data_IF_309998216352
#
_entry.id   IF_309998216352
#
_cell.length_a   1.000
_cell.length_b   1.000
_cell.length_c   1.000
_cell.angle_alpha   90.00
_cell.angle_beta   90.00
_cell.angle_gamma   90.00
#
_symmetry.space_group_name_H-M   'P 1'
#
loop_
_entity.id
_entity.type
_entity.pdbx_description
1 polymer ?
#
# COMPACT_ATOMS: atom_id res chain seq x y z
N UNK A 1 2.70 3.18 18.66
CA UNK A 1 1.74 2.18 17.08
C UNK A 1 3.04 0.76 17.40
N UNK A 2 4.45 1.40 17.74
CA UNK A 2 5.40 0.47 17.34
C UNK A 2 6.16 -0.21 18.57
N UNK A 3 5.46 0.07 20.05
CA UNK A 3 5.93 -0.36 21.21
C UNK A 3 6.81 -1.36 20.85
N UNK A 4 6.20 -2.58 20.64
CA UNK A 4 6.22 -4.32 20.88
C UNK A 4 7.82 -4.47 19.86
N UNK A 5 8.28 -3.66 18.79
CA UNK A 5 9.33 -3.96 17.80
C UNK A 5 10.41 -3.16 19.17
N UNK A 6 10.38 -1.69 19.30
CA UNK A 6 11.29 -0.96 19.91
C UNK A 6 11.54 -2.04 21.38
N UNK A 7 10.48 -3.01 21.96
CA UNK A 7 11.14 -3.75 22.94
C UNK A 7 11.48 -5.34 22.80
N UNK A 8 11.91 -5.63 21.66
CA UNK A 8 11.43 -7.06 21.09
C UNK A 8 12.75 -7.37 21.81
N UNK A 9 13.73 -6.58 21.62
CA UNK A 9 15.39 -7.05 22.25
C UNK A 9 15.58 -6.55 23.40
N UNK A 10 14.86 -5.33 24.14
CA UNK A 10 14.82 -4.29 25.25
C UNK A 10 14.85 -5.17 26.64
N UNK A 11 15.03 -4.95 27.37
CA UNK A 11 15.34 -5.15 28.96
C UNK A 11 13.74 -4.40 29.44
N UNK A 12 12.70 -5.05 30.53
CA UNK A 12 11.82 -4.47 30.63
C UNK A 12 11.91 -3.24 31.34
N UNK A 13 13.03 -2.81 31.49
CA UNK A 13 13.11 -1.46 32.01
C UNK A 13 13.21 -0.46 31.15
N UNK A 14 13.30 -0.77 30.01
CA UNK A 14 13.36 0.46 28.46
C UNK A 14 12.11 1.01 27.99
N UNK A 15 11.41 -0.59 28.20
CA UNK A 15 9.93 -0.43 27.54
C UNK A 15 9.32 0.27 28.31
N UNK A 16 9.45 0.35 29.99
CA UNK A 16 8.50 1.61 31.36
C UNK A 16 9.21 2.81 30.81
N UNK A 17 10.84 2.88 30.70
CA UNK A 17 11.56 4.16 30.29
C UNK A 17 10.30 4.73 28.60
N UNK A 18 10.59 4.39 27.57
CA UNK A 18 9.73 4.55 26.71
C UNK A 18 8.06 4.83 26.81
N UNK A 19 7.62 3.68 27.10
CA UNK A 19 6.31 4.50 27.82
C UNK A 19 6.22 5.52 28.60
N UNK A 20 6.66 6.01 29.34
CA UNK A 20 6.95 6.52 30.09
C UNK A 20 7.25 8.68 29.80
N UNK A 21 8.57 8.28 28.94
CA UNK A 21 8.76 9.56 28.04
C UNK A 21 7.27 10.24 27.13
N UNK A 22 6.88 8.86 26.20
CA UNK A 22 5.77 9.02 25.56
C UNK A 22 4.57 9.50 26.22
N UNK A 23 3.96 9.05 27.44
CA UNK A 23 3.05 9.62 27.95
C UNK A 23 3.34 10.78 28.46
N UNK A 24 4.20 11.56 28.91
CA UNK A 24 4.88 13.01 29.66
C UNK A 24 4.80 13.81 28.48
N UNK A 25 4.90 13.43 26.79
CA UNK A 25 4.66 14.14 25.58
C UNK A 25 3.21 14.34 25.13
N UNK A 26 2.49 13.22 25.84
CA UNK A 26 0.85 13.26 25.63
C UNK A 26 0.14 13.99 26.82
N UNK A 27 0.87 14.08 28.19
CA UNK A 27 0.07 14.79 28.81
C UNK A 27 0.28 16.15 28.80
N UNK A 28 1.23 16.75 28.25
CA UNK A 28 1.64 17.94 28.01
C UNK A 28 1.13 18.66 26.79
N UNK A 29 1.09 17.73 25.97
CA UNK A 29 -0.01 17.98 24.49
C UNK A 29 -1.47 18.29 25.07
N UNK A 30 -1.72 17.37 25.86
CA UNK A 30 -3.19 17.28 26.32
C UNK A 30 -3.53 18.71 27.14
N UNK A 31 -2.48 19.08 28.01
CA UNK A 31 -2.67 19.66 29.02
C UNK A 31 -2.59 21.79 28.35
N UNK A 32 -1.61 21.41 27.45
CA UNK A 32 -0.38 22.61 27.10
C UNK A 32 -0.77 23.20 26.21
N UNK A 33 -1.32 21.96 24.81
CA UNK A 33 -2.01 22.89 23.63
C UNK A 33 -3.96 22.63 23.42
N UNK A 34 -4.01 21.11 23.88
CA UNK A 34 -5.57 20.98 23.77
C UNK A 34 -6.26 21.20 24.63
N UNK A 35 -6.00 21.98 26.09
CA UNK A 35 -6.62 21.98 27.02
C UNK A 35 -7.67 21.04 27.47
N UNK A 36 -7.23 19.77 27.31
CA UNK A 36 -8.35 18.60 27.47
C UNK A 36 -8.07 17.84 29.03
N UNK A 37 -8.84 16.68 28.96
CA UNK A 37 -9.07 16.30 29.47
C UNK A 37 -8.00 14.68 29.08
N UNK A 38 -7.10 14.13 29.59
CA UNK A 38 -6.09 12.77 29.05
C UNK A 38 -6.53 11.95 30.24
N UNK A 39 -7.14 10.54 29.39
CA UNK A 39 -7.18 9.26 30.42
C UNK A 39 -6.67 8.13 29.50
N UNK A 40 -5.68 7.44 30.41
CA UNK A 40 -5.21 5.82 29.58
C UNK A 40 -6.16 4.97 30.50
N UNK A 41 -6.55 4.24 28.81
CA UNK A 41 -7.71 3.53 29.06
C UNK A 41 -7.34 1.87 29.45
N UNK A 42 -5.99 1.67 28.61
CA UNK A 42 -4.60 0.30 28.59
C UNK A 42 -3.24 0.42 28.34
N UNK A 43 -2.87 -0.58 28.41
CA UNK A 43 -1.67 -0.40 27.60
C UNK A 43 -1.22 0.08 26.13
N UNK A 44 -0.86 1.23 26.05
CA UNK A 44 -0.83 1.79 24.82
C UNK A 44 -1.95 2.95 24.48
N UNK A 45 -2.51 2.73 25.00
CA UNK A 45 -4.39 3.40 24.48
C UNK A 45 -4.62 4.38 25.73
N UNK A 46 -4.93 5.71 24.91
CA UNK A 46 -5.34 7.04 25.84
C UNK A 46 -6.42 7.28 25.05
N UNK A 47 -7.37 7.91 26.14
CA UNK A 47 -8.63 9.02 24.97
C UNK A 47 -8.24 10.17 25.78
N UNK A 48 -8.29 11.56 25.18
CA UNK A 48 -8.65 12.51 25.12
C UNK A 48 -9.86 13.17 24.63
N UNK A 49 -9.96 14.55 25.85
CA UNK A 49 -11.54 15.11 25.59
C UNK A 49 -11.47 16.47 25.33
N UNK A 50 -11.29 17.09 24.45
CA UNK A 50 -10.93 18.43 24.18
C UNK A 50 -12.06 19.36 23.30
N UNK A 51 -12.38 20.60 23.08
CA UNK A 51 -12.96 21.00 22.20
C UNK A 51 -12.90 21.43 21.22
N UNK A 52 -13.69 21.55 20.19
CA UNK A 52 -13.42 21.91 18.33
C UNK A 52 -12.30 22.47 18.16
N UNK A 53 -12.52 24.02 19.24
CA UNK A 53 -11.77 25.09 18.82
C UNK A 53 -10.11 24.67 18.72
N UNK A 54 -9.67 23.50 19.61
CA UNK A 54 -8.17 23.43 19.84
C UNK A 54 -8.03 22.17 19.08
N UNK A 55 -8.99 21.59 18.59
CA UNK A 55 -8.65 20.81 17.06
C UNK A 55 -8.41 21.17 15.60
N UNK A 56 -9.20 22.46 15.59
CA UNK A 56 -9.19 23.75 14.70
C UNK A 56 -7.43 24.08 14.70
N UNK A 57 -7.15 24.23 16.02
CA UNK A 57 -5.80 24.75 16.29
C UNK A 57 -4.20 23.74 16.34
N UNK A 58 -4.74 22.72 16.58
CA UNK A 58 -4.05 21.20 15.95
C UNK A 58 -4.20 21.16 15.01
N UNK A 59 -4.96 21.21 13.81
CA UNK A 59 -4.79 20.99 12.29
C UNK A 59 -4.01 22.11 11.86
N UNK A 60 -4.14 23.39 12.22
CA UNK A 60 -3.58 24.49 11.44
C UNK A 60 -1.85 24.17 12.00
N UNK A 61 -1.76 23.58 12.73
CA UNK A 61 -0.10 23.25 13.62
C UNK A 61 0.25 21.81 13.01
N UNK A 62 -0.84 21.20 12.17
CA UNK A 62 -0.74 19.84 11.29
C UNK A 62 -0.30 18.86 12.15
N UNK A 63 -0.75 18.49 13.62
CA UNK A 63 -0.54 17.88 14.94
C UNK A 63 0.80 17.77 15.15
N UNK A 64 1.62 19.15 15.34
CA UNK A 64 3.16 18.98 16.14
C UNK A 64 3.93 17.51 17.43
N UNK A 65 2.51 16.98 17.53
CA UNK A 65 2.83 16.16 18.76
C UNK A 65 3.34 14.48 17.77
N UNK A 66 2.85 14.43 16.85
CA UNK A 66 3.13 13.56 15.79
C UNK A 66 4.86 13.07 15.85
N UNK A 67 5.26 15.21 15.44
CA UNK A 67 6.59 15.05 15.39
C UNK A 67 7.05 14.82 17.00
N UNK A 68 6.67 15.70 17.90
CA UNK A 68 7.55 15.17 19.14
C UNK A 68 7.72 13.94 20.11
N UNK A 69 6.36 13.23 19.89
CA UNK A 69 6.58 11.56 20.01
C UNK A 69 7.41 11.10 19.27
N UNK A 70 7.90 11.38 17.71
CA UNK A 70 9.12 10.96 17.23
C UNK A 70 10.33 11.00 17.72
N UNK A 71 10.52 12.29 18.61
CA UNK A 71 11.82 12.66 19.04
C UNK A 71 12.12 11.28 20.37
N UNK A 72 11.38 10.77 20.89
CA UNK A 72 11.25 9.48 21.60
C UNK A 72 11.84 8.15 21.33
N UNK A 73 13.57 7.63 21.39
CA UNK A 73 13.96 6.70 20.79
C UNK A 73 14.20 5.68 21.93
N UNK A 74 14.39 4.44 21.41
CA UNK A 74 14.69 2.90 21.71
C UNK A 74 16.17 3.09 21.52
N UNK A 75 16.60 1.86 22.31
CA UNK A 75 18.39 1.95 22.49
C UNK A 75 18.55 1.20 20.45
N UNK A 76 17.16 0.82 19.76
CA UNK A 76 17.97 0.63 18.55
C UNK A 76 17.83 1.43 17.92
N UNK A 77 17.94 2.65 18.51
CA UNK A 77 17.65 4.42 17.79
C UNK A 77 16.23 4.23 16.78
N UNK A 78 15.28 3.54 17.10
CA UNK A 78 13.99 3.49 16.73
C UNK A 78 13.01 4.71 17.37
N UNK A 79 12.75 5.88 16.46
CA UNK A 79 11.82 6.38 16.98
C UNK A 79 10.32 6.11 17.47
N UNK A 80 9.84 6.34 18.24
CA UNK A 80 8.40 6.32 18.89
C UNK A 80 7.32 6.64 17.73
N UNK A 81 6.24 6.21 17.73
CA UNK A 81 5.06 6.69 16.73
C UNK A 81 4.12 6.72 17.89
N UNK A 82 2.70 7.23 16.99
CA UNK A 82 1.47 7.15 17.37
C UNK A 82 0.70 7.80 16.63
N UNK A 83 -0.38 6.81 16.84
CA UNK A 83 -1.95 7.04 15.90
C UNK A 83 -3.09 7.47 17.01
N UNK A 84 -3.63 9.07 16.03
CA UNK A 84 -4.42 9.60 17.10
C UNK A 84 -5.93 9.07 15.90
N UNK A 85 -6.98 9.19 16.32
CA UNK A 85 -8.71 9.08 15.54
C UNK A 85 -9.37 10.16 16.33
N UNK A 86 -10.03 11.51 15.87
CA UNK A 86 -10.74 11.86 16.10
C UNK A 86 -12.29 11.77 15.95
N UNK A 87 -13.22 12.03 16.73
CA UNK A 87 -14.70 12.00 16.69
C UNK A 87 -15.18 13.17 16.73
N UNK A 88 -15.68 14.21 15.68
CA UNK A 88 -16.02 15.45 15.68
C UNK A 88 -17.68 15.46 15.64
N UNK A 89 -18.03 14.56 15.02
CA UNK A 89 -19.25 14.82 14.57
C UNK A 89 -20.44 13.84 14.91
N UNK A 90 -20.36 13.78 16.61
CA UNK A 90 -21.53 12.32 16.99
C UNK A 90 -22.14 13.54 17.94
N UNK A 91 -23.51 13.28 17.70
CA UNK A 91 -24.43 13.58 18.51
C UNK A 91 -24.71 13.40 20.42
N UNK A 92 -24.14 12.60 20.05
CA UNK A 92 -23.73 12.48 21.87
C UNK A 92 -21.94 12.10 21.58
N UNK A 93 -21.66 12.25 23.13
CA UNK A 93 -20.07 11.42 23.36
C UNK A 93 -19.85 10.12 23.19
N UNK A 94 -21.19 9.45 23.18
CA UNK A 94 -20.73 7.85 22.95
C UNK A 94 -20.56 7.91 21.14
N UNK A 95 -21.28 8.78 20.62
CA UNK A 95 -21.43 8.58 18.88
C UNK A 95 -19.75 8.70 18.54
N UNK A 96 -19.63 9.77 19.31
CA UNK A 96 -18.02 10.12 19.15
C UNK A 96 -16.91 9.80 19.44
N UNK A 97 -16.82 8.80 20.35
CA UNK A 97 -15.86 7.98 20.97
C UNK A 97 -16.05 6.94 20.09
N UNK A 98 -17.30 6.46 19.18
CA UNK A 98 -17.50 5.59 18.17
C UNK A 98 -16.67 5.97 16.99
N UNK A 99 -16.93 7.09 16.70
CA UNK A 99 -16.50 7.93 15.32
C UNK A 99 -14.70 8.44 15.72
N UNK A 100 -14.20 8.29 16.93
CA UNK A 100 -13.24 8.31 17.32
C UNK A 100 -12.32 6.99 16.98
N UNK A 101 -12.84 6.25 17.44
CA UNK A 101 -12.08 4.60 17.13
C UNK A 101 -12.43 4.40 16.01
N UNK A 102 -13.29 4.43 14.93
CA UNK A 102 -13.05 4.35 13.57
C UNK A 102 -12.23 5.13 12.97
N UNK A 103 -12.21 6.28 13.14
CA UNK A 103 -10.62 7.12 13.05
C UNK A 103 -9.62 6.56 12.82
N UNK A 104 -9.65 6.09 14.23
CA UNK A 104 -8.29 5.42 14.76
C UNK A 104 -8.15 4.31 14.14
N UNK A 105 -8.98 3.39 13.68
CA UNK A 105 -8.99 2.23 12.74
C UNK A 105 -8.04 2.63 11.26
N UNK A 106 -8.50 3.59 10.61
CA UNK A 106 -8.13 4.07 9.69
C UNK A 106 -7.25 4.63 9.66
N UNK A 107 -6.50 5.23 10.92
CA UNK A 107 -4.95 5.76 10.77
C UNK A 107 -4.16 4.72 10.94
N UNK A 108 -4.51 3.43 11.95
CA UNK A 108 -3.58 1.92 11.62
C UNK A 108 -3.79 1.35 10.84
N UNK A 109 -4.51 0.93 10.21
CA UNK A 109 -4.95 0.77 8.71
C UNK A 109 -4.29 1.11 7.55
N UNK A 110 -4.01 2.68 7.75
CA UNK A 110 -3.04 3.20 7.04
C UNK A 110 -1.59 3.27 7.21
N UNK A 111 -0.89 2.43 8.02
CA UNK A 111 0.41 2.29 8.62
C UNK A 111 0.93 3.05 9.79
N UNK A 112 -0.61 3.87 10.27
CA UNK A 112 0.36 4.58 11.68
C UNK A 112 0.52 5.56 11.54
N UNK A 113 1.29 6.25 12.83
CA UNK A 113 2.26 7.21 12.56
C UNK A 113 1.24 8.87 12.29
N UNK A 114 -0.05 8.97 12.36
CA UNK A 114 -1.06 9.53 11.64
C UNK A 114 -1.88 9.94 12.47
N UNK A 115 -2.65 11.28 12.06
CA UNK A 115 -3.71 11.62 12.87
C UNK A 115 -5.22 11.84 11.59
N UNK A 116 -6.05 10.64 12.28
CA UNK A 116 -7.38 10.59 11.32
C UNK A 116 -8.31 11.48 11.83
N UNK A 117 -9.56 12.41 11.25
CA UNK A 117 -10.47 13.08 11.55
C UNK A 117 -11.32 12.54 10.87
N UNK A 118 -12.75 12.19 11.54
CA UNK A 118 -13.90 11.57 11.00
C UNK A 118 -14.72 13.35 11.02
N UNK A 119 -15.25 13.41 9.58
CA UNK A 119 -15.93 14.77 9.56
C UNK A 119 -17.37 14.20 9.83
N UNK A 120 -18.37 15.46 9.53
CA UNK A 120 -19.66 15.55 9.74
C UNK A 120 -20.38 14.97 8.52
N UNK A 121 -19.93 14.99 7.13
CA UNK A 121 -20.02 14.51 6.32
C UNK A 121 -20.07 12.70 5.75
N UNK A 122 -19.27 12.31 6.89
CA UNK A 122 -18.51 11.32 6.80
C UNK A 122 -17.51 10.94 6.34
N UNK A 123 -17.03 11.82 5.89
CA UNK A 123 -15.59 11.55 5.35
C UNK A 123 -14.27 11.83 6.34
N UNK A 124 -13.22 11.61 5.83
CA UNK A 124 -11.90 11.66 6.75
C UNK A 124 -11.14 12.08 6.36
N UNK A 125 -10.30 13.21 7.03
CA UNK A 125 -9.47 13.90 6.67
C UNK A 125 -8.13 13.33 7.57
N UNK A 126 -6.95 13.60 6.92
CA UNK A 126 -5.35 12.75 7.67
C UNK A 126 -4.57 13.63 7.05
N UNK A 127 -3.89 13.83 8.60
CA UNK A 127 -2.40 14.60 9.09
C UNK A 127 -1.20 13.52 9.48
N UNK A 128 -0.28 13.67 8.64
CA UNK A 128 1.17 12.76 9.38
C UNK A 128 0.92 11.79 8.47
N UNK A 129 1.45 10.43 8.66
CA UNK A 129 2.11 9.29 7.94
C UNK A 129 3.27 9.09 7.08
N UNK A 130 4.37 10.28 7.63
CA UNK A 130 5.44 10.44 6.90
C UNK A 130 6.87 9.28 7.55
N UNK A 131 6.55 8.65 8.86
CA UNK A 131 7.35 7.72 8.82
C UNK A 131 7.59 6.57 7.93
N UNK A 132 8.29 5.83 7.76
CA UNK A 132 8.64 4.73 6.96
C UNK A 132 8.12 3.43 8.02
N UNK A 133 7.27 2.73 8.21
CA UNK A 133 6.77 1.85 9.04
C UNK A 133 7.49 0.85 9.46
N UNK A 134 7.27 0.69 10.46
CA UNK A 134 8.02 -0.70 11.21
C UNK A 134 7.57 -2.26 10.55
N UNK A 135 8.20 -3.11 9.88
CA UNK A 135 7.53 -3.90 9.10
C UNK A 135 7.64 -5.06 10.88
N UNK A 136 6.05 -5.30 11.15
CA UNK A 136 5.69 -6.31 12.09
C UNK A 136 5.59 -7.95 11.61
N UNK A 137 6.48 -8.62 12.56
CA UNK A 137 6.42 -9.68 11.81
C UNK A 137 5.71 -10.26 13.07
N UNK A 138 4.29 -11.28 12.55
CA UNK A 138 3.61 -11.90 13.16
C UNK A 138 3.33 -13.10 12.78
N UNK A 139 3.93 -13.90 12.79
CA UNK A 139 4.43 -15.43 12.39
C UNK A 139 3.08 -15.78 12.81
N UNK A 140 2.61 -15.81 14.01
CA UNK A 140 1.54 -16.29 14.77
C UNK A 140 0.02 -16.07 14.19
N UNK A 141 0.42 -14.63 14.28
CA UNK A 141 -0.97 -14.28 13.10
C UNK A 141 -1.00 -14.89 11.90
N UNK A 142 -0.67 -14.64 11.06
CA UNK A 142 -0.36 -15.71 9.73
C UNK A 142 -0.67 -16.80 9.60
N UNK A 143 -0.61 -17.74 10.98
CA UNK A 143 -0.36 -19.34 11.13
C UNK A 143 -1.87 -19.46 11.57
N UNK A 144 -2.45 -18.50 12.34
CA UNK A 144 -4.32 -18.33 12.84
C UNK A 144 -4.97 -18.35 11.63
N UNK A 145 -4.46 -17.35 10.85
CA UNK A 145 -5.35 -16.89 9.73
C UNK A 145 -5.33 -17.98 8.47
N UNK A 146 -4.33 -18.46 8.53
CA UNK A 146 -4.05 -20.08 7.58
C UNK A 146 -4.98 -20.74 7.77
N UNK A 147 -5.08 -20.98 9.10
CA UNK A 147 -5.84 -22.38 9.53
C UNK A 147 -7.27 -22.01 9.36
N UNK A 148 -7.85 -21.11 9.51
CA UNK A 148 -9.13 -20.38 10.04
C UNK A 148 -9.71 -20.09 8.25
N UNK A 149 -9.09 -19.67 7.05
CA UNK A 149 -8.96 -19.82 5.84
C UNK A 149 -9.19 -21.73 5.48
N UNK A 150 -8.23 -22.44 5.87
CA UNK A 150 -8.28 -23.51 4.84
C UNK A 150 -9.59 -23.94 5.78
N UNK A 151 -10.10 -23.96 7.20
CA UNK A 151 -11.34 -24.31 7.32
C UNK A 151 -12.71 -23.67 6.48
N UNK A 152 -12.48 -22.68 5.99
CA UNK A 152 -13.64 -21.65 5.24
C UNK A 152 -13.73 -22.43 3.66
N UNK A 153 -12.23 -23.02 3.24
CA UNK A 153 -12.00 -23.14 2.09
C UNK A 153 -12.44 -24.69 2.33
N UNK A 154 -12.59 -25.25 3.32
CA UNK A 154 -12.68 -26.89 3.12
C UNK A 154 -14.32 -27.04 3.17
N UNK A 155 -15.19 -25.99 3.80
CA UNK A 155 -16.71 -25.92 4.29
C UNK A 155 -17.50 -25.11 2.72
N UNK A 156 -16.51 -24.85 2.03
CA UNK A 156 -17.24 -23.95 0.27
C UNK A 156 -17.31 -25.16 -0.54
N UNK A 157 -18.25 -24.82 -1.55
CA UNK A 157 -18.36 -26.04 -2.53
C UNK A 157 -17.56 -25.51 -3.99
N UNK A 158 -17.29 -24.12 -4.13
CA UNK A 158 -16.64 -23.31 -5.36
C UNK A 158 -15.84 -22.13 -4.56
N UNK A 159 -14.28 -22.08 -4.60
CA UNK A 159 -13.88 -21.02 -4.31
C UNK A 159 -13.54 -20.31 -5.87
N UNK A 160 -13.99 -18.77 -5.43
CA UNK A 160 -13.51 -17.94 -6.31
C UNK A 160 -12.55 -16.84 -5.82
N UNK A 161 -11.56 -16.49 -6.80
CA UNK A 161 -10.48 -15.32 -6.62
C UNK A 161 -10.43 -14.32 -7.00
N UNK A 162 -10.37 -13.23 -6.94
CA UNK A 162 -10.50 -12.31 -8.13
C UNK A 162 -9.07 -11.22 -7.28
N UNK A 163 -8.49 -10.22 -7.86
CA UNK A 163 -7.99 -8.83 -7.72
C UNK A 163 -8.99 -7.62 -8.12
N UNK A 164 -7.72 -6.73 -7.99
CA UNK A 164 -8.52 -5.36 -8.90
C UNK A 164 -8.14 -5.33 -10.38
N UNK A 165 -9.24 -4.34 -10.63
CA UNK A 165 -9.55 -3.82 -12.10
C UNK A 165 -8.08 -3.74 -12.80
N UNK A 166 -8.13 -3.91 -14.12
CA UNK A 166 -7.05 -4.13 -14.36
C UNK A 166 -5.41 -4.57 -13.56
N UNK A 167 -6.12 -5.36 -13.26
CA UNK A 167 -5.24 -6.51 -12.18
C UNK A 167 -3.23 -6.48 -12.73
N UNK A 168 -2.21 -6.40 -12.09
CA UNK A 168 -0.75 -6.28 -12.42
C UNK A 168 -0.50 -7.70 -11.76
N UNK A 169 1.12 -7.76 -11.59
CA UNK A 169 1.66 -8.98 -11.49
C UNK A 169 1.37 -9.49 -10.35
N UNK A 170 1.13 -8.69 -9.18
CA UNK A 170 0.77 -8.53 -7.98
C UNK A 170 -0.47 -9.68 -7.66
N UNK A 171 -1.48 -8.73 -7.94
CA UNK A 171 -2.83 -9.34 -7.80
C UNK A 171 -2.69 -10.75 -8.83
N UNK A 172 -2.15 -10.98 -10.01
CA UNK A 172 -2.51 -12.04 -10.66
C UNK A 172 -1.25 -13.27 -9.82
N UNK A 173 -0.56 -12.64 -9.61
CA UNK A 173 0.62 -13.63 -8.76
C UNK A 173 0.00 -14.35 -7.59
N UNK A 174 -0.89 -13.50 -6.60
CA UNK A 174 -1.37 -13.39 -5.13
C UNK A 174 -2.62 -14.48 -5.66
N UNK A 175 -3.57 -14.03 -6.58
CA UNK A 175 -4.56 -15.06 -7.21
C UNK A 175 -4.03 -15.98 -7.58
N UNK A 176 -2.80 -16.53 -8.65
CA UNK A 176 -2.67 -17.55 -8.70
C UNK A 176 -1.92 -18.31 -7.53
N UNK A 177 -0.89 -18.09 -6.98
CA UNK A 177 -0.58 -18.96 -5.22
C UNK A 177 -2.19 -18.96 -4.30
N UNK A 178 -3.01 -18.78 -4.71
CA UNK A 178 -3.87 -18.79 -3.97
C UNK A 178 -4.70 -20.26 -4.25
N UNK A 179 -4.76 -19.81 -5.71
CA UNK A 179 -5.24 -20.93 -6.51
C UNK A 179 -4.59 -22.54 -6.49
N UNK A 180 -3.74 -21.96 -5.90
CA UNK A 180 -2.33 -23.26 -6.38
C UNK A 180 -2.68 -24.06 -4.83
N UNK A 181 -2.82 -22.90 -3.36
CA UNK A 181 -2.92 -23.43 -2.18
C UNK A 181 -4.48 -24.15 -2.48
N UNK A 182 -5.20 -23.71 -2.50
CA UNK A 182 -7.26 -23.75 -2.35
C UNK A 182 -6.99 -25.65 -3.53
N UNK A 183 -5.98 -25.83 -4.70
CA UNK A 183 -6.38 -26.58 -5.29
C UNK A 183 -5.39 -27.99 -5.31
N UNK A 184 -4.11 -27.91 -5.14
CA UNK A 184 -3.15 -28.31 -5.12
C UNK A 184 -3.12 -28.53 -3.49
N UNK A 185 -3.28 -27.38 -2.36
CA UNK A 185 -2.91 -27.69 -0.97
C UNK A 185 -3.80 -28.39 -0.57
N UNK A 186 -5.28 -28.02 -1.00
CA UNK A 186 -6.59 -28.81 -0.28
C UNK A 186 -7.28 -29.55 -0.58
N UNK A 187 -7.41 -29.95 -2.32
CA UNK A 187 -8.07 -30.79 -2.88
C UNK A 187 -9.47 -29.83 -3.05
N UNK A 188 -9.51 -28.77 -3.55
CA UNK A 188 -10.72 -27.97 -3.78
C UNK A 188 -10.89 -27.53 -5.29
N UNK A 189 -12.00 -27.08 -5.46
CA UNK A 189 -12.26 -26.24 -6.96
C UNK A 189 -12.04 -24.98 -6.84
N UNK A 190 -11.36 -24.29 -7.60
CA UNK A 190 -11.05 -22.71 -7.44
C UNK A 190 -10.86 -22.35 -9.28
N UNK A 191 -11.28 -20.81 -9.29
CA UNK A 191 -11.26 -20.35 -10.14
C UNK A 191 -10.85 -18.88 -9.77
N UNK A 192 -10.33 -18.34 -10.86
CA UNK A 192 -10.13 -16.83 -10.68
C UNK A 192 -10.21 -16.03 -11.33
N UNK A 193 -11.06 -15.08 -11.09
CA UNK A 193 -12.28 -14.13 -12.14
C UNK A 193 -11.37 -13.05 -12.57
N UNK A 194 -11.55 -13.05 -13.33
CA UNK A 194 -10.36 -11.86 -14.26
C UNK A 194 -11.15 -11.83 -15.80
N UNK A 195 -10.93 -10.15 -16.28
CA UNK A 195 -11.63 -9.50 -17.77
C UNK A 195 -9.40 -9.78 -18.06
N UNK A 196 -9.66 -11.02 -18.76
CA UNK A 196 -7.59 -10.95 -19.65
C UNK A 196 -7.70 -9.69 -20.43
N UNK A 197 -8.65 -9.38 -20.76
CA UNK A 197 -8.63 -8.20 -22.30
C UNK A 197 -8.22 -6.40 -21.30
N UNK A 198 -8.27 -6.41 -20.11
CA UNK A 198 -7.74 -5.49 -19.24
C UNK A 198 -6.73 -5.72 -18.33
N UNK A 199 -6.39 -6.80 -17.63
CA UNK A 199 -5.33 -6.97 -17.33
C UNK A 199 -3.88 -6.48 -18.05
N UNK A 200 -3.49 -5.59 -17.20
CA UNK A 200 -1.69 -5.82 -17.54
C UNK A 200 -0.79 -6.57 -17.79
N UNK A 201 -0.94 -7.92 -16.32
CA UNK A 201 -0.24 -9.50 -16.34
C UNK A 201 -0.42 -9.83 -17.79
N UNK A 202 -0.91 -10.21 -18.80
CA UNK A 202 -1.43 -10.49 -19.69
C UNK A 202 0.01 -11.67 -20.20
N UNK A 203 1.16 -11.68 -20.24
CA UNK A 203 2.56 -12.26 -20.20
C UNK A 203 2.33 -13.41 -19.17
N UNK A 204 1.82 -13.19 -18.01
CA UNK A 204 2.20 -13.94 -16.66
C UNK A 204 0.48 -14.79 -16.87
N UNK A 205 -0.55 -14.37 -17.84
CA UNK A 205 -1.74 -15.49 -17.45
C UNK A 205 -1.50 -16.10 -18.90
N UNK A 206 -0.95 -15.53 -20.07
CA UNK A 206 -0.74 -16.28 -21.05
C UNK A 206 0.42 -17.96 -20.79
N UNK A 207 1.41 -17.31 -19.56
CA UNK A 207 2.11 -18.52 -19.36
C UNK A 207 1.54 -20.12 -18.69
N UNK A 208 -0.43 -19.69 -18.56
CA UNK A 208 -0.75 -20.73 -17.70
C UNK A 208 -1.63 -21.14 -18.89
N UNK A 209 -2.19 -20.39 -20.01
CA UNK A 209 -2.92 -21.05 -21.01
C UNK A 209 -2.20 -22.53 -21.80
N UNK A 210 -3.35 -23.27 -22.20
CA UNK A 210 -3.03 -23.78 -23.19
C UNK A 210 -2.16 -25.19 -22.23
N UNK A 211 -2.22 -25.62 -21.37
CA UNK A 211 -2.02 -26.61 -20.21
C UNK A 211 -3.18 -26.95 -19.91
N UNK A 212 -3.30 -28.49 -19.48
CA UNK A 212 -4.44 -28.98 -19.55
C UNK A 212 -4.75 -28.97 -17.69
N UNK A 213 -3.44 -29.01 -17.07
CA UNK A 213 -3.18 -28.97 -15.55
C UNK A 213 -3.96 -27.44 -15.36
N UNK A 214 -3.62 -26.35 -15.91
CA UNK A 214 -4.59 -25.08 -15.62
C UNK A 214 -6.13 -24.80 -16.09
N UNK A 215 -6.56 -25.70 -17.03
CA UNK A 215 -8.13 -25.71 -17.65
C UNK A 215 -8.99 -25.28 -16.69
N UNK A 216 -9.67 -23.97 -17.11
CA UNK A 216 -10.37 -23.48 -16.34
C UNK A 216 -10.27 -22.69 -15.29
N UNK A 217 -9.08 -22.30 -14.63
CA UNK A 217 -8.22 -21.46 -13.91
C UNK A 217 -8.75 -20.36 -13.87
N UNK A 218 -8.87 -19.46 -15.11
CA UNK A 218 -8.94 -18.03 -15.06
C UNK A 218 -10.36 -18.21 -15.79
N UNK A 219 -11.72 -17.47 -15.58
CA UNK A 219 -12.75 -17.32 -15.82
C UNK A 219 -13.20 -16.62 -15.96
N UNK A 220 -14.14 -15.67 -16.92
CA UNK A 220 -14.73 -14.12 -17.12
C UNK A 220 -16.10 -14.02 -15.81
N UNK A 221 -16.06 -12.93 -15.04
CA UNK A 221 -16.72 -12.19 -13.93
C UNK A 221 -18.67 -13.47 -14.45
N UNK A 222 -18.74 -12.99 -15.46
CA UNK A 222 -20.22 -13.75 -16.28
C UNK A 222 -20.11 -15.44 -15.80
N UNK A 223 -18.98 -16.48 -16.08
CA UNK A 223 -18.90 -17.47 -16.12
C UNK A 223 -18.79 -17.59 -14.13
N UNK A 224 -18.08 -16.86 -13.79
CA UNK A 224 -18.17 -17.44 -12.05
C UNK A 224 -20.07 -16.61 -11.33
N UNK A 225 -20.47 -15.34 -11.76
CA UNK A 225 -22.05 -15.56 -11.71
C UNK A 225 -22.74 -16.70 -11.75
N UNK A 226 -21.96 -17.28 -13.13
CA UNK A 226 -23.26 -18.64 -13.53
C UNK A 226 -23.03 -19.77 -12.68
N UNK A 227 -21.67 -19.89 -11.83
CA UNK A 227 -21.37 -21.33 -11.18
C UNK A 227 -21.35 -20.75 -9.92
N UNK A 228 -21.55 -19.59 -8.88
CA UNK A 228 -21.30 -19.16 -8.02
C UNK A 228 -22.92 -20.01 -7.26
N UNK A 229 -22.90 -20.34 -6.02
CA UNK A 229 -23.53 -20.69 -5.09
C UNK A 229 -23.94 -19.80 -3.76
N UNK A 230 -24.61 -19.91 -2.90
CA UNK A 230 -24.76 -19.07 -1.51
C UNK A 230 -23.43 -20.15 -0.66
N UNK A 231 -22.88 -21.21 -1.44
CA UNK A 231 -22.15 -21.73 -0.21
C UNK A 231 -20.60 -21.13 -1.08
N UNK A 232 -19.90 -20.57 -1.78
CA UNK A 232 -19.20 -20.27 -2.48
C UNK A 232 -18.54 -19.20 -1.96
N UNK A 233 -16.72 -19.36 -1.72
CA UNK A 233 -16.19 -18.24 -0.89
C UNK A 233 -15.67 -17.47 -2.34
N UNK A 234 -16.08 -16.12 -2.15
CA UNK A 234 -14.89 -15.43 -2.34
C UNK A 234 -13.33 -14.73 -1.72
N UNK A 235 -12.39 -15.18 -2.24
CA UNK A 235 -11.05 -14.30 -1.88
C UNK A 235 -10.90 -13.38 -2.76
N UNK A 236 -10.75 -12.39 -2.31
CA UNK A 236 -9.95 -11.40 -2.70
C UNK A 236 -8.31 -10.78 -2.43
N UNK A 237 -7.76 -10.44 -3.52
CA UNK A 237 -6.41 -10.47 -3.26
C UNK A 237 -5.61 -9.26 -3.94
N UNK A 238 -5.34 -8.33 -3.24
CA UNK A 238 -4.59 -7.36 -3.76
C UNK A 238 -5.68 -6.16 -3.68
N UNK A 239 -6.56 -5.96 -3.33
CA UNK A 239 -7.41 -5.20 -2.84
C UNK A 239 -8.27 -5.09 -1.51
N UNK A 240 -8.96 -3.86 -0.93
CA UNK A 240 -9.48 -4.11 -0.17
C UNK A 240 -11.00 -3.04 -0.46
N UNK A 241 -10.83 -2.63 -1.77
CA UNK A 241 -12.44 -1.41 -2.05
C UNK A 241 -12.81 -2.40 -3.05
N UNK A 242 -14.27 -1.59 -2.59
CA UNK A 242 -15.34 -2.18 -2.94
C UNK A 242 -15.26 -1.69 -4.82
N UNK A 243 -14.94 -0.45 -4.88
CA UNK A 243 -15.16 0.49 -6.38
C UNK A 243 -13.95 -0.65 -7.18
N UNK A 244 -12.71 -0.70 -6.44
CA UNK A 244 -11.53 -1.32 -7.67
C UNK A 244 -11.37 -2.84 -7.85
N UNK A 245 -12.04 -3.44 -6.95
CA UNK A 245 -12.55 -5.06 -7.29
C UNK A 245 -13.18 -5.39 -8.52
N UNK A 246 -11.92 -6.61 -9.60
CA UNK A 246 -12.39 -6.56 -11.00
C UNK A 246 -13.63 -6.68 -10.87
N UNK A 247 -14.85 -6.83 -10.40
CA UNK A 247 -16.30 -7.56 -10.58
C UNK A 247 -17.06 -7.39 -9.14
N UNK A 248 -17.68 -6.09 -9.24
CA UNK A 248 -18.68 -5.47 -8.05
C UNK A 248 -19.78 -6.97 -8.11
N UNK A 249 -20.35 -7.20 -9.72
CA UNK A 249 -21.30 -7.86 -9.17
C UNK A 249 -21.02 -9.10 -8.79
N UNK A 250 -19.74 -9.92 -8.85
CA UNK A 250 -19.70 -10.92 -8.11
C UNK A 250 -19.49 -10.78 -6.95
N UNK A 251 -18.59 -9.82 -6.35
CA UNK A 251 -18.55 -9.24 -4.52
C UNK A 251 -19.83 -9.37 -4.09
N UNK A 252 -21.05 -9.19 -5.03
CA UNK A 252 -22.29 -9.14 -4.27
C UNK A 252 -23.08 -10.09 -4.74
N UNK A 253 -22.44 -10.74 -5.63
CA UNK A 253 -23.23 -12.35 -5.46
C UNK A 253 -22.70 -13.02 -4.70
N UNK A 254 -21.72 -13.22 -4.00
CA UNK A 254 -20.71 -14.71 -2.93
C UNK A 254 -20.48 -13.69 -1.57
N UNK A 255 -21.58 -14.11 -1.08
CA UNK A 255 -21.79 -13.40 0.46
C UNK A 255 -20.73 -13.57 1.56
N UNK A 256 -19.90 -14.77 1.45
CA UNK A 256 -18.55 -15.19 2.33
C UNK A 256 -16.93 -14.55 1.74
N UNK A 257 -16.90 -13.66 1.87
CA UNK A 257 -15.56 -12.65 1.48
C UNK A 257 -14.44 -12.71 2.13
N UNK A 258 -13.52 -13.30 1.47
CA UNK A 258 -12.11 -13.02 2.52
C UNK A 258 -11.33 -11.83 1.49
N UNK A 259 -10.34 -11.00 2.47
CA UNK A 259 -9.79 -10.00 1.90
C UNK A 259 -8.38 -10.46 2.43
N UNK A 260 -7.51 -10.22 1.53
CA UNK A 260 -6.12 -10.37 1.68
C UNK A 260 -5.01 -9.45 0.48
N UNK A 261 -4.76 -7.97 1.29
CA UNK A 261 -4.52 -6.70 1.05
C UNK A 261 -3.50 -5.85 1.98
N UNK A 262 -2.50 -5.50 1.63
CA UNK A 262 -1.34 -4.52 1.41
C UNK A 262 -1.13 -3.16 1.19
N UNK A 263 -2.24 -2.41 0.50
CA UNK A 263 -2.32 -1.10 0.65
C UNK A 263 -3.38 -0.41 1.49
N UNK A 264 -2.86 0.58 1.73
CA UNK A 264 -3.30 1.85 2.27
C UNK A 264 -4.38 1.37 3.08
N UNK A 265 -5.74 1.34 3.96
CA UNK A 265 -6.68 1.29 4.25
C UNK A 265 -7.28 2.68 3.69
N UNK A 266 -8.46 2.15 3.05
CA UNK A 266 -9.76 3.36 2.32
C UNK A 266 -11.11 3.63 2.92
N UNK A 267 -11.40 4.28 3.08
CA UNK A 267 -12.60 4.83 3.36
C UNK A 267 -13.32 4.20 2.70
N UNK A 268 -13.69 3.93 1.60
CA UNK A 268 -15.01 2.68 1.06
C UNK A 268 -14.04 1.38 0.54
N UNK A 269 -14.40 0.37 1.85
CA UNK A 269 -13.58 -0.97 1.74
C UNK A 269 -14.77 -2.40 1.65
N UNK A 270 -14.27 -3.30 1.85
CA UNK A 270 -15.54 -4.64 1.81
C UNK A 270 -15.42 -4.95 3.39
N UNK A 271 -16.41 -4.13 4.04
CA UNK A 271 -16.62 -4.18 5.19
C UNK A 271 -17.13 -5.41 6.06
N UNK A 272 -18.16 -6.70 5.24
CA UNK A 272 -18.70 -7.71 5.71
C UNK A 272 -17.19 -8.96 5.59
N UNK A 273 -16.06 -8.97 5.45
CA UNK A 273 -15.18 -9.57 5.09
C UNK A 273 -15.32 -10.98 6.45
N UNK A 274 -15.26 -12.18 6.41
CA UNK A 274 -15.45 -12.93 7.10
C UNK A 274 -13.56 -13.20 7.55
N UNK A 275 -12.87 -12.80 6.74
CA UNK A 275 -11.49 -12.50 7.30
C UNK A 275 -10.85 -11.77 6.14
N UNK A 276 -10.38 -10.23 7.36
CA UNK A 276 -9.85 -9.40 6.76
C UNK A 276 -8.57 -9.15 6.97
N UNK A 277 -7.26 -9.72 6.01
CA UNK A 277 -6.22 -9.84 6.31
C UNK A 277 -5.39 -9.19 5.87
N UNK A 278 -5.76 -7.96 5.94
CA UNK A 278 -4.80 -6.31 5.99
C UNK A 278 -3.24 -6.31 6.68
N UNK A 279 -2.07 -6.07 5.79
CA UNK A 279 -0.65 -5.87 6.41
C UNK A 279 -0.28 -4.97 5.42
N UNK A 280 -0.20 -3.62 5.94
CA UNK A 280 0.04 -2.42 5.00
C UNK A 280 1.53 -2.33 5.34
N UNK A 281 2.18 -2.79 5.56
CA UNK A 281 3.42 -3.08 6.31
C UNK A 281 4.28 -4.39 5.46
N UNK A 282 3.48 -5.43 4.75
CA UNK A 282 3.86 -6.41 3.81
C UNK A 282 4.51 -5.60 2.42
N UNK A 283 5.02 -6.07 1.69
CA UNK A 283 5.45 -5.47 0.56
C UNK A 283 4.57 -5.53 -0.47
N UNK A 284 4.19 -6.85 -0.73
CA UNK A 284 3.09 -6.94 -1.61
C UNK A 284 1.75 -7.98 -1.44
N UNK A 285 0.72 -8.53 -1.50
CA UNK A 285 -0.23 -9.21 -1.61
C UNK A 285 0.52 -10.47 -1.97
N UNK A 286 1.27 -11.17 -3.11
CA UNK A 286 2.23 -11.95 -3.36
C UNK A 286 2.99 -12.40 -2.16
N UNK A 287 4.03 -11.57 -1.47
CA UNK A 287 4.49 -12.01 -0.05
C UNK A 287 3.39 -12.66 0.66
N UNK A 288 2.21 -12.05 1.09
CA UNK A 288 1.17 -12.33 2.22
C UNK A 288 0.56 -13.86 1.55
N UNK A 289 0.63 -14.28 0.03
CA UNK A 289 0.26 -15.37 -0.17
C UNK A 289 1.01 -16.59 -0.14
N UNK A 290 2.73 -16.15 -0.14
CA UNK A 290 3.59 -17.10 -0.17
C UNK A 290 3.61 -17.27 1.04
N UNK A 291 3.10 -16.56 2.55
CA UNK A 291 3.16 -16.95 3.59
C UNK A 291 2.45 -17.83 4.03
N UNK A 292 1.06 -17.48 3.73
CA UNK A 292 -0.36 -18.30 3.90
C UNK A 292 0.00 -19.53 3.47
N UNK A 293 0.44 -19.72 2.12
CA UNK A 293 0.81 -20.76 1.63
C UNK A 293 1.53 -22.02 2.12
N UNK A 294 2.58 -21.12 2.83
CA UNK A 294 4.01 -21.77 3.69
C UNK A 294 2.98 -23.02 5.28
N UNK A 295 1.62 -22.12 5.44
CA UNK A 295 1.17 -22.56 6.24
C UNK A 295 -0.07 -23.68 5.97
N UNK A 296 -0.87 -23.19 5.03
CA UNK A 296 -2.22 -24.02 4.17
C UNK A 296 -0.92 -25.45 3.84
N UNK A 297 -0.32 -25.47 3.27
CA UNK A 297 0.57 -26.81 2.49
C UNK A 297 1.59 -26.13 1.72
N UNK A 298 2.95 -26.01 2.41
CA UNK A 298 4.03 -25.48 2.05
C UNK A 298 4.87 -26.58 0.60
N UNK A 299 3.88 -27.62 0.48
CA UNK A 299 4.18 -28.59 -1.13
C UNK A 299 3.38 -28.27 -2.13
N UNK A 300 2.42 -26.63 -2.17
CA UNK A 300 1.25 -26.50 -3.20
C UNK A 300 1.77 -25.93 -4.19
N UNK A 301 2.56 -25.20 -3.80
CA UNK A 301 3.36 -24.68 -5.00
C UNK A 301 4.56 -25.68 -6.16
N UNK A 302 4.14 -25.07 -7.46
CA UNK A 302 5.53 -25.75 -8.11
C UNK A 302 6.15 -24.73 -9.25
N UNK A 303 7.08 -24.73 -9.64
CA UNK A 303 7.80 -23.62 -10.07
C UNK A 303 6.98 -22.46 -10.76
N UNK A 304 5.84 -23.22 -11.81
CA UNK A 304 5.32 -22.05 -12.38
C UNK A 304 4.39 -20.47 -11.12
N UNK A 305 3.34 -21.17 -10.62
CA UNK A 305 3.04 -20.83 -9.33
C UNK A 305 3.91 -19.89 -8.74
N UNK A 306 5.12 -20.32 -8.07
CA UNK A 306 5.83 -19.75 -7.15
C UNK A 306 6.90 -18.72 -7.97
N UNK A 307 7.29 -18.58 -9.56
CA UNK A 307 7.30 -17.77 -10.25
C UNK A 307 6.34 -16.71 -10.84
N UNK A 308 5.06 -17.14 -10.52
CA UNK A 308 3.96 -16.06 -10.50
C UNK A 308 4.29 -14.97 -8.94
N UNK A 309 4.25 -15.68 -8.13
CA UNK A 309 4.27 -15.05 -6.85
C UNK A 309 5.39 -13.98 -6.55
N UNK A 310 6.54 -14.79 -7.48
CA UNK A 310 7.76 -13.79 -7.39
C UNK A 310 7.27 -12.61 -8.18
N UNK A 311 7.08 -12.68 -8.99
CA UNK A 311 6.90 -11.48 -10.20
C UNK A 311 6.05 -10.75 -9.57
N UNK A 312 5.09 -10.93 -8.62
CA UNK A 312 4.40 -9.81 -7.88
C UNK A 312 5.20 -9.08 -7.23
N UNK A 313 5.90 -10.08 -6.07
CA UNK A 313 6.69 -9.10 -5.15
C UNK A 313 7.92 -8.12 -5.88
N UNK A 314 8.50 -8.59 -7.07
CA UNK A 314 9.45 -8.08 -7.58
C UNK A 314 8.75 -6.98 -8.23
N UNK A 315 7.48 -6.80 -8.50
CA UNK A 315 6.99 -5.70 -9.27
C UNK A 315 6.69 -4.58 -7.82
N UNK A 316 6.87 -4.69 -6.84
CA UNK A 316 5.79 -3.86 -6.12
C UNK A 316 7.13 -3.44 -4.92
N UNK A 317 7.84 -4.33 -4.92
CA UNK A 317 9.10 -4.23 -4.22
C UNK A 317 10.22 -3.04 -5.49
N UNK A 318 9.86 -3.09 -6.66
CA UNK A 318 10.72 -2.57 -7.74
C UNK A 318 12.43 -3.20 -7.59
N UNK A 319 12.14 -4.95 -7.48
CA UNK A 319 13.36 -6.09 -7.69
C UNK A 319 14.11 -5.65 -6.38
N UNK A 320 13.45 -5.47 -5.29
CA UNK A 320 14.32 -5.45 -3.85
C UNK A 320 14.43 -4.00 -3.80
N UNK A 321 14.41 -2.77 -4.07
CA UNK A 321 14.53 -1.37 -3.85
C UNK A 321 13.70 -0.97 -2.65
N UNK A 322 12.61 -1.09 -3.23
CA UNK A 322 11.34 -0.66 -2.16
C UNK A 322 10.79 -1.61 -1.28
N UNK A 323 10.22 -1.27 -0.18
CA UNK A 323 9.13 -1.85 0.67
C UNK A 323 9.98 -3.13 0.91
N UNK A 324 11.39 -3.41 1.12
CA UNK A 324 11.84 -4.67 1.39
C UNK A 324 12.53 -4.81 2.37
N UNK A 325 11.70 -6.05 3.24
CA UNK A 325 11.84 -6.05 4.54
C UNK A 325 12.27 -7.89 4.86
N UNK A 326 12.72 -8.33 5.70
CA UNK A 326 12.71 -9.73 6.31
C UNK A 326 12.10 -10.57 5.68
N UNK A 327 10.86 -10.30 5.83
CA UNK A 327 9.66 -10.93 5.63
C UNK A 327 9.57 -11.79 3.95
N UNK A 328 9.90 -9.85 3.11
CA UNK A 328 9.91 -10.39 1.74
C UNK A 328 11.14 -11.09 0.99
N UNK A 329 12.46 -11.34 1.78
CA UNK A 329 13.46 -12.20 1.41
C UNK A 329 13.09 -13.40 1.75
N UNK A 330 12.32 -13.34 3.30
CA UNK A 330 12.06 -15.40 3.29
C UNK A 330 10.89 -15.79 2.64
N UNK A 331 9.80 -15.06 2.04
CA UNK A 331 8.48 -15.41 1.29
C UNK A 331 9.56 -15.85 -0.32
N UNK A 332 10.65 -14.99 -0.75
CA UNK A 332 11.42 -14.90 -2.02
C UNK A 332 12.41 -15.97 -1.40
N UNK A 333 12.65 -16.35 -0.79
CA UNK A 333 13.67 -17.80 -0.26
C UNK A 333 12.83 -18.82 -0.49
N UNK A 334 11.42 -18.94 0.15
CA UNK A 334 10.39 -20.21 0.00
C UNK A 334 10.46 -20.09 -1.89
N UNK A 335 9.97 -19.40 -2.17
CA UNK A 335 9.59 -19.47 -3.49
C UNK A 335 10.55 -19.54 -4.21
N UNK A 336 11.80 -19.27 -4.20
CA UNK A 336 13.53 -19.87 -4.93
C UNK A 336 13.27 -21.68 -4.63
N UNK A 337 13.04 -21.68 -3.52
CA UNK A 337 13.28 -23.43 -3.25
C UNK A 337 12.15 -24.17 -4.04
N UNK A 338 11.03 -23.51 -3.88
CA UNK A 338 9.39 -23.90 -5.02
C UNK A 338 9.88 -24.14 -6.31
N UNK A 339 11.28 -23.78 -6.68
CA UNK A 339 11.77 -23.83 -8.36
C UNK A 339 11.34 -22.39 -9.01
N UNK A 340 11.34 -21.35 -8.15
CA UNK A 340 10.75 -20.28 -9.41
C UNK A 340 12.04 -19.10 -9.85
N UNK A 341 11.52 -19.06 -10.83
CA UNK A 341 12.52 -18.83 -11.83
C UNK A 341 12.86 -17.15 -12.45
N UNK A 342 13.60 -16.50 -11.87
CA UNK A 342 14.14 -15.15 -11.62
C UNK A 342 13.93 -14.58 -12.95
N UNK A 343 14.31 -15.39 -14.08
CA UNK A 343 15.27 -14.64 -15.58
C UNK A 343 13.74 -15.19 -16.51
N UNK A 344 12.53 -16.18 -15.84
CA UNK A 344 11.23 -15.75 -16.57
C UNK A 344 10.23 -14.98 -15.84
N UNK A 345 11.05 -14.38 -14.58
CA UNK A 345 10.45 -13.27 -13.92
C UNK A 345 10.82 -11.67 -15.02
N UNK A 346 11.90 -12.03 -14.66
CA UNK A 346 12.52 -10.88 -15.84
C UNK A 346 12.24 -10.38 -17.26
N UNK A 347 11.63 -11.46 -18.17
CA UNK A 347 10.81 -11.44 -19.32
C UNK A 347 9.61 -10.91 -18.71
N UNK A 348 8.77 -10.97 -17.98
CA UNK A 348 7.53 -11.08 -17.83
C UNK A 348 7.15 -9.32 -17.76
N UNK A 349 8.27 -8.79 -17.19
CA UNK A 349 8.83 -7.19 -16.68
C UNK A 349 8.93 -6.50 -18.32
N UNK A 350 9.58 -7.28 -19.70
CA UNK A 350 10.34 -6.77 -21.05
C UNK A 350 9.27 -6.13 -21.54
N UNK A 351 9.82 -5.10 -22.62
CA UNK A 351 8.86 -3.53 -22.56
C UNK A 351 9.27 -3.95 -24.08
N UNK A 352 8.22 -3.62 -25.34
CA UNK A 352 8.41 -3.66 -27.11
C UNK A 352 9.40 -2.49 -26.62
N UNK A 353 10.18 -2.46 -28.20
CA UNK A 353 11.03 -1.89 -28.23
C UNK A 353 10.71 -0.04 -28.84
N UNK A 354 9.96 -0.09 -28.65
CA UNK A 354 9.10 1.09 -29.17
C UNK A 354 8.80 2.11 -27.70
N UNK A 355 7.97 1.10 -26.71
CA UNK A 355 8.16 1.57 -24.85
C UNK A 355 9.84 1.87 -24.46
N UNK A 356 10.57 0.96 -25.27
CA UNK A 356 12.14 1.15 -24.81
C UNK A 356 12.42 2.77 -25.43
N UNK A 357 12.28 2.84 -26.42
CA UNK A 357 12.78 4.59 -27.36
C UNK A 357 12.22 4.99 -26.63
N UNK A 358 10.93 5.09 -26.33
CA UNK A 358 9.88 6.78 -25.74
C UNK A 358 10.93 6.81 -24.45
N UNK A 359 10.96 5.69 -23.32
CA UNK A 359 11.55 5.75 -22.56
C UNK A 359 12.84 6.44 -22.14
N UNK A 360 13.75 5.59 -23.06
CA UNK A 360 15.09 6.54 -23.52
C UNK A 360 15.28 7.89 -23.86
N UNK A 361 14.21 8.37 -24.74
CA UNK A 361 13.97 9.62 -24.76
C UNK A 361 13.57 10.43 -23.74
N UNK A 362 12.64 9.99 -23.14
CA UNK A 362 12.66 10.67 -21.62
C UNK A 362 13.86 11.13 -20.96
N UNK A 363 14.41 10.32 -20.58
CA UNK A 363 15.62 9.92 -19.93
C UNK A 363 16.56 10.68 -20.15
N UNK A 364 17.14 10.87 -21.06
CA UNK A 364 18.06 11.52 -22.00
C UNK A 364 18.27 12.83 -21.90
N UNK A 365 16.73 13.46 -21.94
CA UNK A 365 16.21 14.65 -22.29
C UNK A 365 15.58 15.13 -20.75
N UNK A 366 16.44 14.28 -20.01
CA UNK A 366 16.57 14.68 -18.37
C UNK A 366 17.55 16.15 -17.96
N UNK A 367 16.97 16.91 -16.76
CA UNK A 367 18.18 17.86 -16.55
C UNK A 367 18.22 17.57 -14.88
N UNK A 368 19.34 17.96 -14.04
CA UNK A 368 19.15 17.50 -12.67
C UNK A 368 19.13 19.46 -12.33
N UNK A 369 18.51 19.09 -11.22
CA UNK A 369 17.69 20.04 -10.59
C UNK A 369 18.11 20.31 -8.78
N UNK A 370 19.28 20.25 -8.34
CA UNK A 370 19.23 20.13 -6.30
C UNK A 370 19.04 18.76 -6.38
N UNK A 371 19.45 18.10 -6.81
CA UNK A 371 19.51 16.76 -6.79
C UNK A 371 18.13 15.99 -7.22
N UNK A 372 17.12 16.59 -7.48
CA UNK A 372 15.85 16.44 -8.59
C UNK A 372 16.19 16.64 -10.28
N UNK A 373 16.04 14.96 -10.65
CA UNK A 373 15.73 15.06 -12.27
C UNK A 373 14.64 15.04 -12.74
N UNK A 374 14.59 16.44 -13.80
CA UNK A 374 13.09 16.72 -14.24
C UNK A 374 13.35 16.27 -15.53
N UNK A 375 12.80 15.29 -16.07
CA UNK A 375 12.76 15.30 -17.94
C UNK A 375 11.11 15.96 -18.34
N UNK A 376 11.02 16.32 -19.52
CA UNK A 376 10.04 16.94 -20.26
C UNK A 376 9.50 16.19 -21.89
N UNK A 377 8.20 16.46 -22.02
CA UNK A 377 7.49 15.91 -23.22
C UNK A 377 6.91 16.36 -23.49
N UNK A 378 6.95 17.00 -24.75
CA UNK A 378 5.52 16.94 -25.40
C UNK A 378 4.91 16.50 -26.22
N UNK A 379 5.81 15.32 -26.48
CA UNK A 379 5.13 14.39 -27.95
C UNK A 379 4.28 13.32 -27.19
N UNK A 380 2.89 13.21 -27.71
CA UNK A 380 1.96 12.46 -27.81
C UNK A 380 2.48 10.85 -27.95
N UNK A 381 1.99 9.80 -27.43
CA UNK A 381 2.59 8.22 -27.59
C UNK A 381 1.59 7.26 -26.92
N UNK A 382 1.10 6.47 -27.62
CA UNK A 382 0.87 5.11 -27.16
C UNK A 382 1.16 5.06 -25.94
N UNK A 383 0.49 4.81 -24.09
CA UNK A 383 1.11 4.30 -23.11
C UNK A 383 2.23 5.34 -22.54
N UNK A 384 1.88 6.96 -22.96
CA UNK A 384 2.82 7.88 -22.42
C UNK A 384 2.71 7.45 -21.16
N UNK A 385 1.94 7.58 -20.29
CA UNK A 385 1.75 7.44 -19.14
C UNK A 385 2.80 6.29 -18.04
N UNK A 386 2.79 5.00 -19.02
CA UNK A 386 3.42 3.79 -18.82
C UNK A 386 5.23 4.51 -18.45
N UNK A 387 5.31 5.35 -19.74
CA UNK A 387 6.87 5.17 -19.91
C UNK A 387 7.09 6.46 -19.45
N UNK A 388 6.38 7.21 -19.20
CA UNK A 388 6.55 8.50 -18.07
C UNK A 388 6.94 7.71 -16.71
N UNK A 389 5.93 6.80 -16.13
CA UNK A 389 6.33 6.01 -14.59
C UNK A 389 7.74 5.27 -14.64
N UNK A 390 7.83 4.41 -16.00
CA UNK A 390 9.06 4.17 -15.90
C UNK A 390 10.69 4.96 -16.23
N UNK A 391 10.36 5.72 -16.81
CA UNK A 391 10.89 6.62 -16.78
C UNK A 391 11.92 7.49 -15.49
N UNK A 392 10.76 7.40 -14.66
CA UNK A 392 10.79 8.16 -13.48
C UNK A 392 11.79 7.42 -12.50
N UNK A 393 11.40 5.93 -12.75
CA UNK A 393 11.84 4.93 -12.32
C UNK A 393 13.20 4.78 -12.28
N UNK A 394 13.48 4.98 -13.52
CA UNK A 394 14.83 4.78 -13.87
C UNK A 394 15.93 6.38 -13.55
N UNK A 395 15.56 7.29 -13.43
CA UNK A 395 15.86 8.72 -13.65
C UNK A 395 16.28 8.49 -11.82
N UNK A 396 15.91 7.70 -11.03
CA UNK A 396 16.45 7.69 -9.48
C UNK A 396 17.63 6.55 -9.64
N UNK A 397 18.01 5.69 -10.46
CA UNK A 397 19.47 4.83 -10.99
C UNK A 397 21.02 5.58 -10.88
N UNK A 398 19.99 7.28 -11.11
CA UNK A 398 21.12 8.53 -11.88
C UNK A 398 21.76 9.28 -10.34
N UNK A 399 23.17 8.69 -10.23
CA UNK A 399 24.21 9.49 -9.08
C UNK A 399 23.88 10.26 -8.75
N UNK A 400 23.20 11.14 -7.71
CA UNK A 400 22.82 11.98 -7.06
C UNK A 400 21.67 12.55 -7.19
N UNK A 401 20.35 11.47 -7.93
CA UNK A 401 19.45 12.21 -7.47
C UNK A 401 18.69 11.57 -6.51
N UNK A 402 17.90 12.24 -5.91
CA UNK A 402 16.83 11.62 -4.94
C UNK A 402 15.58 11.61 -5.58
N UNK A 403 14.80 12.51 -5.99
CA UNK A 403 13.95 12.48 -6.67
C UNK A 403 13.95 13.03 -8.18
N UNK A 404 12.57 12.43 -8.82
CA UNK A 404 12.80 12.52 -10.38
C UNK A 404 11.38 12.64 -10.54
N UNK A 405 11.12 13.85 -11.32
CA UNK A 405 9.94 14.58 -12.41
C UNK A 405 9.86 14.15 -13.79
N UNK A 406 8.66 13.58 -14.12
CA UNK A 406 8.23 13.69 -15.41
C UNK A 406 7.22 13.97 -16.05
N UNK A 407 7.47 15.17 -16.95
CA UNK A 407 6.32 16.17 -16.85
C UNK A 407 5.81 15.85 -18.59
N UNK A 408 4.79 15.30 -18.85
CA UNK A 408 3.86 14.86 -20.02
C UNK A 408 2.79 15.23 -20.20
N UNK A 409 2.27 15.50 -21.85
CA UNK A 409 1.30 15.69 -22.33
C UNK A 409 0.42 14.47 -22.27
N UNK A 410 -0.82 14.57 -21.97
CA UNK A 410 -2.12 13.53 -22.15
C UNK A 410 -3.09 14.29 -22.61
N UNK A 411 -3.73 14.06 -24.01
CA UNK A 411 -4.52 15.25 -25.00
C UNK A 411 -4.25 16.43 -24.37
N UNK A 412 -5.08 17.46 -23.86
CA UNK A 412 -5.40 18.26 -23.41
C UNK A 412 -4.66 18.83 -22.15
N UNK A 413 -4.33 18.03 -21.32
CA UNK A 413 -3.72 17.88 -19.76
C UNK A 413 -2.12 17.89 -19.71
N UNK A 414 -1.36 18.52 -19.01
CA UNK A 414 -0.29 18.25 -18.73
C UNK A 414 -0.28 17.40 -17.05
N UNK A 415 0.33 16.07 -17.61
CA UNK A 415 0.89 15.24 -16.28
C UNK A 415 2.11 14.93 -15.52
N UNK A 416 2.12 14.90 -14.88
CA UNK A 416 3.55 14.82 -13.72
C UNK A 416 3.32 13.56 -13.23
N UNK A 417 4.47 12.92 -13.51
CA UNK A 417 4.80 10.96 -12.57
C UNK A 417 5.98 11.42 -11.95
N UNK A 418 6.05 11.65 -10.95
CA UNK A 418 7.33 11.97 -9.53
C UNK A 418 7.55 10.40 -8.68
N UNK A 419 8.83 10.51 -8.60
CA UNK A 419 9.31 9.02 -7.84
C UNK A 419 10.62 9.71 -7.22
N UNK A 420 10.75 9.39 -5.51
CA UNK A 420 11.71 9.11 -4.95
C UNK A 420 11.82 7.88 -3.91
N UNK A 421 13.36 8.11 -3.56
CA UNK A 421 13.92 7.09 -2.72
C UNK A 421 13.59 7.59 -1.14
N UNK A 422 13.29 8.29 -0.97
CA UNK A 422 12.32 9.13 0.27
C UNK A 422 13.29 9.69 0.71
N UNK A 423 14.12 10.59 0.22
CA UNK A 423 15.04 11.82 0.67
C UNK A 423 13.60 12.46 0.43
N UNK A 424 12.65 12.81 -0.44
CA UNK A 424 12.09 13.95 -1.06
C UNK A 424 10.42 12.94 -0.75
N UNK A 425 9.56 14.18 -0.14
CA UNK A 425 8.42 13.79 -0.34
C UNK A 425 7.58 14.35 -1.31
N UNK A 426 7.65 13.39 -2.58
CA UNK A 426 7.06 13.79 -3.54
C UNK A 426 4.95 14.38 -3.85
N UNK A 427 4.66 13.59 -3.05
CA UNK A 427 3.60 14.06 -2.35
C UNK A 427 2.88 15.07 -2.43
N UNK A 428 3.83 15.97 -1.04
CA UNK A 428 3.40 17.52 -0.76
C UNK A 428 4.28 18.20 -1.82
N UNK A 429 4.85 17.68 -2.49
CA UNK A 429 5.38 18.81 -3.80
C UNK A 429 4.23 18.76 -4.61
N UNK A 430 3.71 17.50 -5.02
CA UNK A 430 2.99 17.41 -5.76
C UNK A 430 0.97 17.79 -6.15
N UNK A 431 1.00 18.08 -4.74
CA UNK A 431 0.20 18.49 -3.72
C UNK A 431 -0.36 20.38 -4.22
N UNK A 432 0.36 20.77 -4.43
CA UNK A 432 0.45 21.99 -4.34
C UNK A 432 0.49 22.22 -6.33
N UNK A 433 0.14 21.13 -7.04
CA UNK A 433 -0.70 20.97 -8.46
C UNK A 433 -1.58 20.07 -8.11
N UNK A 434 -2.14 20.30 -7.33
CA UNK A 434 -3.54 19.26 -7.12
C UNK A 434 -3.61 18.00 -7.34
N UNK A 435 -2.22 17.11 -7.12
CA UNK A 435 -1.95 16.00 -7.22
C UNK A 435 -2.01 14.88 -5.58
N UNK A 436 -1.65 14.12 -6.12
CA UNK A 436 -1.36 13.75 -4.71
C UNK A 436 -0.67 11.73 -5.00
N UNK A 437 -0.67 11.21 -3.70
CA UNK A 437 0.02 9.83 -3.78
C UNK A 437 0.68 9.64 -2.34
N UNK A 438 2.20 9.35 -2.60
CA UNK A 438 3.06 8.45 -1.05
C UNK A 438 4.51 9.31 -0.91
N UNK A 439 4.74 9.48 -0.04
CA UNK A 439 6.47 9.60 0.00
C UNK A 439 7.10 9.46 -1.27
N UNK A 440 6.87 8.67 -1.92
CA UNK A 440 8.30 7.77 -2.73
C UNK A 440 7.69 7.95 -4.18
N UNK A 441 6.59 8.15 -4.31
CA UNK A 441 5.32 8.07 -5.65
C UNK A 441 4.26 9.55 -5.90
N UNK A 442 4.24 9.71 -6.59
CA UNK A 442 3.22 10.81 -7.14
C UNK A 442 2.89 11.02 -8.15
N UNK A 443 1.52 11.48 -8.61
CA UNK A 443 1.26 12.18 -10.12
C UNK A 443 -0.39 13.54 -9.44
N UNK A 444 0.06 14.46 -10.90
CA UNK A 444 -0.53 15.55 -10.50
C UNK A 444 -1.05 15.29 -11.94
N UNK A 445 -2.03 15.89 -12.24
CA UNK A 445 -2.57 16.35 -13.78
C UNK A 445 -3.30 17.98 -13.97
N UNK A 446 -3.09 18.98 -15.00
CA UNK A 446 -2.77 20.15 -14.82
C UNK A 446 -3.60 20.49 -16.16
N UNK A 447 -4.89 21.00 -15.66
CA UNK A 447 -5.62 21.82 -17.24
C UNK A 447 -5.10 22.81 -17.37
N UNK A 448 -5.32 22.86 -18.76
CA UNK A 448 -4.73 24.68 -19.24
C UNK A 448 -3.29 24.83 -18.95
N UNK A 449 -2.75 23.67 -19.32
CA UNK A 449 -1.11 24.54 -19.06
C UNK A 449 0.01 24.26 -20.32
N UNK A 450 1.31 24.58 -20.27
CA UNK A 450 1.92 23.64 -21.28
C UNK A 450 3.03 23.18 -20.32
N UNK A 451 3.99 22.01 -21.03
CA UNK A 451 5.04 22.01 -20.34
C UNK A 451 6.12 22.34 -19.47
N UNK A 452 6.11 23.53 -20.06
CA UNK A 452 7.29 24.90 -19.64
C UNK A 452 6.81 25.78 -18.61
N UNK A 453 6.08 25.28 -18.63
CA UNK A 453 5.05 26.30 -17.43
C UNK A 453 4.75 25.72 -16.20
N UNK A 454 4.33 24.26 -16.61
CA UNK A 454 4.34 23.30 -15.15
C UNK A 454 5.50 23.10 -14.91
N UNK A 455 6.64 22.88 -15.74
CA UNK A 455 8.41 23.12 -14.89
C UNK A 455 8.81 24.09 -14.76
N UNK A 456 8.82 25.12 -15.12
CA UNK A 456 8.83 26.46 -14.36
C UNK A 456 8.25 26.54 -12.63
N UNK A 457 6.79 26.45 -12.69
CA UNK A 457 5.98 26.20 -11.36
C UNK A 457 6.73 24.66 -10.28
N UNK A 458 7.18 23.75 -11.00
CA UNK A 458 8.24 23.09 -10.43
C UNK A 458 9.30 23.21 -9.69
N UNK A 459 10.14 24.08 -10.77
CA UNK A 459 11.44 24.32 -10.01
C UNK A 459 11.13 25.50 -8.91
N UNK A 460 10.39 26.09 -9.22
CA UNK A 460 9.27 26.95 -7.73
C UNK A 460 9.59 26.59 -6.56
N UNK A 461 8.71 25.06 -6.49
CA UNK A 461 8.18 24.51 -5.38
C UNK A 461 9.22 23.58 -4.82
N UNK A 462 10.35 23.29 -5.80
CA UNK A 462 11.39 22.48 -5.37
C UNK A 462 12.15 23.93 -4.45
N UNK A 463 12.74 24.97 -4.84
CA UNK A 463 13.06 25.93 -4.26
C UNK A 463 12.62 26.62 -3.01
N UNK A 464 11.20 26.54 -2.71
CA UNK A 464 10.34 26.85 -1.79
C UNK A 464 10.60 25.59 -0.57
N UNK A 465 10.45 24.38 -1.06
CA UNK A 465 10.31 23.31 -0.04
C UNK A 465 11.72 22.65 0.72
N UNK A 466 12.56 22.53 -0.51
CA UNK A 466 13.82 21.83 -0.55
C UNK A 466 14.60 22.83 0.70
N UNK A 467 14.09 24.34 0.17
CA UNK A 467 15.43 25.07 1.09
C UNK A 467 14.78 25.47 2.69
N UNK A 468 13.49 24.89 2.94
CA UNK A 468 12.70 24.80 4.26
C UNK A 468 13.28 23.90 5.13
N UNK A 469 13.58 22.16 4.58
CA UNK A 469 14.12 21.36 5.00
C UNK A 469 15.68 21.56 5.00
N UNK A 470 16.42 22.35 4.73
CA UNK A 470 17.53 22.42 4.85
C UNK A 470 17.88 23.15 6.32
N UNK A 471 17.13 24.56 6.64
CA UNK A 471 16.96 25.25 7.82
C UNK A 471 16.39 24.08 8.90
N UNK A 472 15.60 23.39 8.64
CA UNK A 472 15.24 22.48 10.08
C UNK A 472 16.38 21.35 10.06
N UNK A 473 17.38 21.31 9.42
CA UNK A 473 17.88 19.89 9.81
C UNK A 473 19.69 20.98 10.25
N UNK A 474 19.76 22.41 9.86
CA UNK A 474 20.62 22.70 11.15
C UNK A 474 20.63 23.64 12.33
#
# INVERSE_FOLDING_TARGET
DNREEQTREASGSEDSRITSEVESVLRSWAIDTMEGFLRRMTNGRYMLITDDQHIEEAKTKRFAVLDSVRTVKGENNMSATISIGIGRAGVTATESELHARQALEMALGRGGDQVAIYQQDGTYEFFGGLSKGVEKRDKVRTRVIAATLSDHIKSSDHIFIMGHTNSDLDAVGAAVGMWAAVTKGLDRRASIVIDKGRSMATTLINAFEHQPEYENMFITPQEALDRCTQRSLLIVVDTHSTSFVESQEVLKAIPRVVVIDHHRMMVTHIENAIIFYHEPYASSASEMVAELVQYINSSALNKKEATALLSGIMLDTKNFVLKTGVRTFEASAYLKRRGADTVEVKKMFANSLDTYKERSQLVAGAEVYKGCAIACSNWEFPNVRIAAAQAADELLSIQGVRASFVIFRVGNEIAISARSLGDVNVQILLEEFGGGGHLNMAGAQIKNSTTNDVRKALIRVLDEKLSEATKKNN
#
